data_IF_474364086854
#
_entry.id   IF_474364086854
#
_cell.length_a   1.000
_cell.length_b   1.000
_cell.length_c   1.000
_cell.angle_alpha   90.00
_cell.angle_beta   90.00
_cell.angle_gamma   90.00
#
_symmetry.space_group_name_H-M   'P 1'
#
loop_
_entity.id
_entity.type
_entity.pdbx_description
1 polymer ?
#
# COMPACT_ATOMS: atom_id res chain seq x y z
N UNK A 1 10.62 -1.66 -3.80
CA UNK A 1 10.06 -0.38 -3.74
C UNK A 1 11.14 0.31 -4.31
N UNK A 2 10.90 1.61 -4.66
CA UNK A 2 12.46 2.35 -5.29
C UNK A 2 12.98 2.97 -4.16
N UNK A 3 12.44 3.50 -2.85
CA UNK A 3 13.28 3.86 -1.60
C UNK A 3 13.94 2.77 -1.44
N UNK A 4 13.40 2.08 -0.74
CA UNK A 4 14.70 0.90 -0.12
C UNK A 4 15.24 -0.07 -1.31
N UNK A 5 15.08 0.35 -2.57
CA UNK A 5 16.02 -0.26 -3.48
C UNK A 5 16.84 0.27 -3.75
N UNK A 6 17.05 1.53 -3.91
CA UNK A 6 17.82 2.67 -3.97
C UNK A 6 19.13 2.96 -2.96
N UNK A 7 18.44 2.56 -1.68
CA UNK A 7 18.93 2.28 -0.57
C UNK A 7 20.15 1.73 -0.35
N UNK A 8 19.61 -0.01 -0.65
CA UNK A 8 20.47 -0.99 -0.62
C UNK A 8 21.44 -1.18 -1.94
N UNK A 9 21.01 -0.21 -2.95
CA UNK A 9 22.46 -0.22 -3.99
C UNK A 9 22.88 1.12 -3.35
N UNK A 10 22.47 1.87 -2.84
CA UNK A 10 23.98 2.67 -2.44
C UNK A 10 24.87 1.98 -1.50
N UNK A 11 24.31 1.24 -0.08
CA UNK A 11 24.49 0.44 0.44
C UNK A 11 25.95 -0.40 -0.10
N UNK A 12 25.88 -1.07 -0.69
CA UNK A 12 26.19 -2.40 -1.37
C UNK A 12 27.19 -2.23 -2.12
N UNK A 13 26.84 -1.37 -3.16
CA UNK A 13 28.05 -0.83 -4.74
C UNK A 13 28.66 0.80 -4.38
N UNK A 14 28.32 1.44 -2.95
CA UNK A 14 29.42 2.68 -3.01
C UNK A 14 30.44 2.46 -1.62
N UNK A 15 30.16 0.79 -1.13
CA UNK A 15 31.26 0.56 0.43
C UNK A 15 30.20 1.18 1.56
N UNK A 16 29.25 2.00 1.86
CA UNK A 16 28.43 1.91 2.71
C UNK A 16 28.34 1.16 3.72
N UNK A 17 28.77 0.16 3.74
CA UNK A 17 28.40 -0.87 4.73
C UNK A 17 27.91 -1.03 5.95
N UNK A 18 28.82 -0.21 6.33
CA UNK A 18 29.15 0.19 8.46
C UNK A 18 27.96 1.05 8.16
N UNK A 19 27.01 2.22 7.76
CA UNK A 19 26.20 2.72 7.99
C UNK A 19 24.69 2.16 8.14
N UNK A 20 24.65 2.52 9.11
CA UNK A 20 22.85 1.92 10.30
C UNK A 20 22.08 2.22 9.30
N UNK A 21 22.21 4.12 8.58
CA UNK A 21 20.79 4.86 8.65
C UNK A 21 21.54 5.27 7.40
N UNK A 22 20.25 5.50 6.23
CA UNK A 22 20.80 6.24 5.22
C UNK A 22 19.41 7.22 4.61
N UNK A 23 19.89 8.74 4.81
CA UNK A 23 18.44 9.63 4.42
C UNK A 23 18.48 9.67 2.85
N UNK A 24 17.65 9.63 2.33
CA UNK A 24 17.19 10.02 1.36
C UNK A 24 16.28 11.05 1.15
N UNK A 25 16.56 12.07 0.51
CA UNK A 25 16.01 13.31 0.43
C UNK A 25 14.98 13.42 -0.57
N UNK A 26 13.62 13.87 -0.40
CA UNK A 26 12.92 13.80 -1.92
C UNK A 26 12.20 14.88 -1.52
N UNK A 27 11.37 15.66 -2.83
CA UNK A 27 10.33 16.62 -2.54
C UNK A 27 9.50 16.27 -1.36
N UNK A 28 8.64 15.26 -1.21
CA UNK A 28 7.92 15.35 -0.26
C UNK A 28 8.36 15.30 1.85
N UNK A 29 10.02 15.63 1.42
CA UNK A 29 10.97 15.42 2.50
C UNK A 29 11.72 14.42 2.78
N UNK A 30 12.79 14.96 4.10
CA UNK A 30 13.67 13.75 4.32
C UNK A 30 13.28 12.09 4.07
N UNK A 31 13.91 10.77 4.02
CA UNK A 31 13.30 9.73 4.10
C UNK A 31 14.15 8.87 4.82
N UNK A 32 14.60 8.53 5.87
CA UNK A 32 15.59 7.37 6.44
C UNK A 32 15.03 6.65 6.71
N UNK A 33 16.02 5.87 6.50
CA UNK A 33 16.23 4.34 5.86
C UNK A 33 17.12 3.42 6.82
N UNK A 34 16.39 2.87 7.47
CA UNK A 34 17.34 2.17 8.53
C UNK A 34 17.44 0.31 8.06
N UNK A 35 18.73 -0.04 8.25
CA UNK A 35 19.24 -1.26 7.74
C UNK A 35 19.55 -2.01 9.45
N UNK A 36 18.79 -3.44 9.27
CA UNK A 36 18.59 -4.40 10.50
C UNK A 36 19.72 -5.30 10.03
N UNK A 37 20.92 -5.44 10.42
CA UNK A 37 21.99 -6.47 9.45
C UNK A 37 21.64 -7.22 10.25
N UNK A 38 21.24 -7.83 11.35
CA UNK A 38 20.74 -8.59 12.19
C UNK A 38 19.96 -9.56 11.49
N UNK A 39 18.53 -8.87 10.80
CA UNK A 39 17.91 -9.83 9.92
C UNK A 39 17.78 -9.48 8.08
N UNK A 40 18.96 -8.58 7.51
CA UNK A 40 19.13 -8.60 6.24
C UNK A 40 17.79 -7.91 6.04
N UNK A 41 17.18 -6.84 6.57
CA UNK A 41 16.26 -6.39 6.31
C UNK A 41 16.35 -4.69 6.55
N UNK A 42 15.97 -3.80 5.49
CA UNK A 42 15.83 -2.57 5.66
C UNK A 42 14.32 -2.01 6.13
N UNK A 43 14.05 -0.92 6.69
CA UNK A 43 12.88 -0.10 6.99
C UNK A 43 12.79 0.91 7.23
N UNK A 44 12.17 1.59 6.67
CA UNK A 44 11.27 3.23 6.40
C UNK A 44 10.08 3.30 7.50
N UNK A 45 10.30 4.44 7.62
CA UNK A 45 8.82 5.16 8.16
C UNK A 45 8.01 5.85 7.60
N UNK A 46 7.19 5.29 7.05
CA UNK A 46 5.79 6.24 6.59
C UNK A 46 5.35 6.83 7.07
N UNK A 47 4.35 7.92 6.47
CA UNK A 47 3.86 9.01 7.67
C UNK A 47 2.58 8.47 7.96
N UNK A 48 2.45 9.20 8.98
CA UNK A 48 0.62 8.73 9.41
C UNK A 48 -0.16 8.38 8.93
N UNK A 49 -0.96 7.71 9.01
CA UNK A 49 -2.08 7.80 8.19
C UNK A 49 -3.52 8.37 8.11
N UNK A 50 -4.09 8.89 7.18
CA UNK A 50 -5.15 9.60 7.39
C UNK A 50 -6.35 8.75 6.66
N UNK A 51 -7.25 8.85 7.29
CA UNK A 51 -8.96 8.24 6.86
C UNK A 51 -9.83 8.56 6.43
N UNK A 52 -10.03 8.43 5.31
CA UNK A 52 -10.91 8.81 4.32
C UNK A 52 -12.58 8.40 4.31
N UNK A 53 -13.10 8.77 3.04
CA UNK A 53 -14.33 8.16 2.44
C UNK A 53 -14.53 6.41 3.05
N UNK A 54 -15.59 6.11 3.70
CA UNK A 54 -15.98 4.68 3.95
C UNK A 54 -16.61 4.04 2.80
N UNK A 55 -16.76 3.12 1.96
CA UNK A 55 -17.25 2.90 0.69
C UNK A 55 -17.87 1.62 1.36
N UNK A 56 -18.93 1.46 0.27
CA UNK A 56 -20.32 0.12 0.10
C UNK A 56 -19.27 -0.99 -0.08
N UNK A 57 -19.43 -1.97 0.49
CA UNK A 57 -18.93 -3.44 0.44
C UNK A 57 -19.14 -4.10 -0.78
N UNK A 58 -20.13 -4.40 -1.03
CA UNK A 58 -20.82 -4.66 -1.70
C UNK A 58 -20.61 -3.70 -3.57
N UNK A 59 -20.68 -2.44 -3.35
CA UNK A 59 -19.94 -1.73 -4.87
C UNK A 59 -18.53 -2.37 -5.30
N UNK A 60 -17.95 -2.34 -4.11
CA UNK A 60 -16.13 -2.84 -4.21
C UNK A 60 -16.24 -4.35 -4.95
N UNK A 61 -16.78 -5.36 -4.33
CA UNK A 61 -16.93 -6.56 -4.02
C UNK A 61 -17.30 -6.32 -5.68
N UNK A 62 -18.24 -5.81 -6.05
CA UNK A 62 -18.93 -6.33 -8.21
C UNK A 62 -17.73 -5.58 -8.57
N UNK A 63 -16.61 -4.87 -8.28
CA UNK A 63 -15.57 -4.33 -8.78
C UNK A 63 -14.63 -5.51 -9.01
N UNK A 64 -14.23 -5.63 -8.00
CA UNK A 64 -13.22 -7.36 -7.74
C UNK A 64 -13.76 -7.86 -8.07
N UNK A 65 -15.06 -8.23 -9.15
CA UNK A 65 -16.11 -9.51 -9.65
C UNK A 65 -15.42 -11.01 -7.88
N UNK A 66 -16.00 -10.16 -6.67
CA UNK A 66 -15.96 -11.19 -5.87
C UNK A 66 -17.37 -11.22 -5.25
N UNK A 67 -17.57 -12.11 -4.14
CA UNK A 67 -18.91 -12.65 -3.65
C UNK A 67 -18.84 -11.59 -2.54
N UNK A 68 -19.35 -10.92 -1.58
CA UNK A 68 -19.36 -9.87 -0.81
C UNK A 68 -19.20 -10.68 0.55
N UNK A 69 -19.26 -12.21 0.74
CA UNK A 69 -18.50 -12.98 1.78
C UNK A 69 -17.04 -13.15 1.65
N UNK A 70 -16.23 -13.14 0.86
CA UNK A 70 -15.03 -12.60 0.64
C UNK A 70 -14.66 -11.20 1.51
N UNK A 71 -15.34 -10.12 1.59
CA UNK A 71 -14.88 -9.15 2.40
C UNK A 71 -15.38 -9.58 3.60
N UNK A 72 -14.07 -9.08 4.86
CA UNK A 72 -14.17 -8.83 6.05
C UNK A 72 -14.89 -8.03 6.41
N UNK A 73 -16.36 -8.86 7.06
CA UNK A 73 -17.44 -7.78 7.45
C UNK A 73 -16.62 -6.88 9.04
N UNK A 74 -15.81 -7.18 9.55
CA UNK A 74 -15.42 -6.73 10.78
C UNK A 74 -14.44 -5.60 10.81
N UNK A 75 -14.40 -4.95 9.69
CA UNK A 75 -14.03 -3.67 8.76
C UNK A 75 -14.37 -3.16 7.96
N UNK A 76 -14.03 -2.12 7.83
CA UNK A 76 -14.36 -1.42 6.66
C UNK A 76 -13.62 -1.29 5.41
N UNK A 77 -14.73 -1.54 4.47
CA UNK A 77 -13.91 -0.67 3.21
C UNK A 77 -13.60 0.79 3.11
N UNK A 78 -12.52 1.53 2.96
CA UNK A 78 -12.04 2.98 3.66
C UNK A 78 -10.71 3.29 2.65
N UNK A 79 -11.20 4.52 1.92
CA UNK A 79 -10.01 5.40 1.54
C UNK A 79 -8.63 5.72 2.79
N UNK A 80 -7.36 5.09 2.25
CA UNK A 80 -6.48 5.41 3.44
C UNK A 80 -5.24 5.80 2.67
N UNK A 81 -4.51 7.09 3.49
CA UNK A 81 -3.24 6.92 3.07
C UNK A 81 -2.21 7.13 4.09
N UNK A 82 -0.88 6.93 3.65
CA UNK A 82 0.06 7.31 4.56
C UNK A 82 1.00 8.43 3.67
N UNK A 83 0.71 9.10 2.37
CA UNK A 83 0.99 9.75 1.48
C UNK A 83 0.78 9.44 0.13
N UNK A 84 0.34 8.51 -0.28
CA UNK A 84 -0.27 7.87 -1.55
C UNK A 84 -1.68 7.23 -1.13
N UNK A 85 -2.68 7.75 -1.54
CA UNK A 85 -4.56 7.30 -1.11
C UNK A 85 -4.96 5.96 -1.28
N UNK A 86 -5.27 4.76 -1.23
CA UNK A 86 -5.67 4.00 -1.50
C UNK A 86 -6.86 3.61 -0.98
N UNK A 87 -7.97 2.49 -1.32
CA UNK A 87 -8.93 1.98 -1.27
C UNK A 87 -8.71 0.75 -0.20
N UNK A 88 -8.54 0.57 1.00
CA UNK A 88 -8.39 -0.58 1.80
C UNK A 88 -9.33 -0.96 1.88
N UNK A 89 -9.01 -2.91 0.85
CA UNK A 89 -10.19 -3.71 1.19
C UNK A 89 -10.14 -5.27 1.95
N UNK A 90 -10.92 -5.16 3.35
CA UNK A 90 -10.20 -6.42 4.22
C UNK A 90 -11.08 -7.70 3.24
N UNK A 91 -9.81 -8.52 3.37
CA UNK A 91 -10.60 -9.84 2.54
C UNK A 91 -10.52 -11.08 3.56
N UNK A 92 -11.00 -12.03 3.51
CA UNK A 92 -11.08 -13.40 4.24
C UNK A 92 -10.09 -13.91 4.48
N UNK A 93 -9.58 -14.43 3.42
CA UNK A 93 -8.23 -14.89 2.98
C UNK A 93 -7.62 -14.84 1.87
N UNK A 94 -6.30 -15.52 2.00
CA UNK A 94 -5.73 -15.28 0.95
C UNK A 94 -6.22 -16.31 -0.75
N UNK A 95 -6.76 -17.02 -0.61
CA UNK A 95 -7.66 -17.39 -1.82
C UNK A 95 -8.73 -16.60 -2.10
N UNK A 96 -9.41 -15.41 -1.64
CA UNK A 96 -10.44 -14.65 -2.02
C UNK A 96 -8.94 -13.52 -2.84
N UNK A 97 -8.13 -13.30 -2.24
CA UNK A 97 -7.20 -12.17 -2.94
C UNK A 97 -6.95 -12.87 -4.35
N UNK A 98 -6.45 -14.26 -4.60
CA UNK A 98 -6.31 -14.85 -5.77
C UNK A 98 -7.39 -15.29 -6.21
N UNK A 99 -8.58 -15.02 -6.45
CA UNK A 99 -10.26 -15.17 -7.38
C UNK A 99 -10.21 -13.28 -7.89
N UNK A 100 -9.34 -12.73 -7.53
CA UNK A 100 -10.01 -11.31 -7.61
C UNK A 100 -10.02 -11.20 -9.24
N UNK A 101 -10.84 -10.43 -9.82
CA UNK A 101 -10.64 -10.12 -11.53
C UNK A 101 -11.26 -8.79 -11.06
N UNK A 102 -10.73 -7.94 -11.34
CA UNK A 102 -10.98 -6.32 -11.68
C UNK A 102 -11.41 -5.99 -12.75
N UNK A 103 -12.66 -5.91 -12.43
CA UNK A 103 -13.62 -5.08 -13.64
C UNK A 103 -13.48 -3.61 -13.98
N UNK A 104 -12.95 -3.23 -15.15
CA UNK A 104 -12.16 -2.21 -15.66
C UNK A 104 -13.13 -1.05 -15.14
N UNK A 105 -14.29 -1.26 -16.00
CA UNK A 105 -15.60 -0.51 -16.16
C UNK A 105 -15.73 0.73 -14.92
N UNK A 106 -16.19 -0.95 -13.80
CA UNK A 106 -16.62 -0.29 -12.87
C UNK A 106 -15.68 0.21 -11.99
N UNK A 107 -14.69 0.12 -12.02
CA UNK A 107 -12.99 0.37 -11.07
C UNK A 107 -13.27 1.63 -11.92
N UNK A 108 -12.81 2.22 -13.03
CA UNK A 108 -12.65 3.70 -13.33
C UNK A 108 -14.02 4.29 -13.00
N UNK A 109 -15.11 3.92 -12.89
CA UNK A 109 -16.22 4.65 -12.46
C UNK A 109 -16.36 4.97 -11.02
N UNK A 110 -16.26 4.01 -10.53
CA UNK A 110 -15.90 3.92 -9.12
C UNK A 110 -14.50 5.06 -8.18
N UNK A 111 -13.37 5.23 -9.08
CA UNK A 111 -12.31 5.88 -8.71
C UNK A 111 -12.20 7.28 -9.18
N UNK A 112 -13.31 7.38 -10.06
CA UNK A 112 -13.45 8.68 -11.09
C UNK A 112 -13.51 9.71 -9.83
N UNK A 113 -14.28 10.10 -9.08
CA UNK A 113 -14.54 11.06 -7.88
C UNK A 113 -14.21 10.83 -6.28
N UNK A 114 -13.01 9.80 -6.44
CA UNK A 114 -12.01 9.87 -5.08
C UNK A 114 -10.52 10.26 -5.50
N UNK A 115 -10.27 10.69 -4.39
CA UNK A 115 -8.87 10.44 -4.12
C UNK A 115 -7.75 9.36 -4.30
N UNK A 116 -8.63 8.52 -3.71
CA UNK A 116 -7.80 7.36 -3.97
C UNK A 116 -7.96 6.63 -5.72
N UNK A 117 -6.56 6.04 -6.26
CA UNK A 117 -6.70 5.66 -7.41
C UNK A 117 -5.99 4.27 -7.34
N UNK A 118 -5.99 3.22 -6.35
CA UNK A 118 -5.80 2.25 -6.32
C UNK A 118 -6.39 1.35 -5.33
N UNK A 119 -6.77 0.02 -5.43
CA UNK A 119 -7.43 -1.06 -4.57
C UNK A 119 -6.13 -2.02 -4.00
N UNK A 120 -5.99 -1.68 -2.59
CA UNK A 120 -5.22 -2.73 -2.04
C UNK A 120 -6.39 -3.39 -0.68
N UNK A 121 -5.64 -4.88 -1.28
CA UNK A 121 -6.44 -6.21 -0.52
C UNK A 121 -5.61 -6.74 0.37
#
# INVERSE_FOLDING_TARGET
>A
HPTLGTAYVIREELEERDTEELTLHYKAGPTPVTYDEQKDVLWMTQGQPTFGKVLDKKQVADVLNLDETYIDMRFPVQEVSTGLPVILVPLTSLEAAKEIHVDKEKYFKLIENMEAKAIMV
#
